data_IF_367103691222
#
_entry.id   IF_367103691222
#
_cell.length_a   1.000
_cell.length_b   1.000
_cell.length_c   1.000
_cell.angle_alpha   90.00
_cell.angle_beta   90.00
_cell.angle_gamma   90.00
#
_symmetry.space_group_name_H-M   'P 1'
#
loop_
_entity.id
_entity.type
_entity.pdbx_description
1 polymer ?
#
# COMPACT_ATOMS: atom_id res chain seq x y z
N UNK A 1 -0.06 -0.79 21.63
CA UNK A 1 0.18 -0.34 20.69
C UNK A 1 -0.45 -1.51 19.54
N UNK A 2 -1.26 -2.61 20.15
CA UNK A 2 -1.72 -3.35 19.67
C UNK A 2 -2.71 -2.92 18.50
N UNK A 3 -3.86 -1.93 18.74
CA UNK A 3 -4.70 -1.63 17.91
C UNK A 3 -4.07 -0.50 16.73
N UNK A 4 -2.95 -0.19 16.89
CA UNK A 4 -2.53 0.95 16.07
C UNK A 4 -1.87 -0.33 14.99
N UNK A 5 -1.55 -1.12 15.35
CA UNK A 5 -0.49 -2.09 14.51
C UNK A 5 -1.85 -3.17 13.98
N UNK A 6 -2.44 -3.43 14.26
CA UNK A 6 -3.68 -4.10 13.68
C UNK A 6 -4.20 -3.45 12.29
N UNK A 7 -4.44 -2.07 13.03
CA UNK A 7 -5.17 -1.49 11.44
C UNK A 7 -3.67 -0.89 10.61
N UNK A 8 -2.83 -0.66 11.23
CA UNK A 8 -2.01 -0.53 10.25
C UNK A 8 -1.50 -1.77 9.31
N UNK A 9 -1.77 -3.25 9.63
CA UNK A 9 -1.41 -4.39 8.83
C UNK A 9 -2.71 -4.35 8.35
N UNK A 10 -3.89 -4.04 8.85
CA UNK A 10 -5.06 -4.43 8.10
C UNK A 10 -5.34 -3.42 6.79
N UNK A 11 -4.56 -1.68 6.54
CA UNK A 11 -4.18 -0.82 6.18
C UNK A 11 -3.20 -1.45 4.73
N UNK A 12 -2.08 -1.81 5.39
CA UNK A 12 -0.97 -2.69 3.98
C UNK A 12 -1.58 -3.86 3.71
N UNK A 13 -2.42 -4.90 4.11
CA UNK A 13 -3.24 -5.74 3.19
C UNK A 13 -4.33 -5.96 2.37
N UNK A 14 -5.21 -4.15 3.02
CA UNK A 14 -6.38 -3.75 1.95
C UNK A 14 -5.16 -3.36 0.75
N UNK A 15 -3.91 -2.37 1.25
CA UNK A 15 -3.41 -1.26 -0.47
C UNK A 15 -2.72 -2.27 -0.73
N UNK A 16 -2.39 -3.87 -0.78
CA UNK A 16 -1.45 -4.19 -0.92
C UNK A 16 -2.56 -5.12 -2.38
N UNK A 17 -3.78 -5.24 -1.95
CA UNK A 17 -5.02 -5.86 -2.54
C UNK A 17 -5.20 -4.99 -4.05
N UNK A 18 -5.69 -3.58 -3.34
CA UNK A 18 -5.73 -3.06 -4.20
C UNK A 18 -4.69 -2.68 -5.68
N UNK A 19 -3.35 -2.35 -5.08
CA UNK A 19 -2.23 -2.85 -5.93
C UNK A 19 -2.20 -4.04 -6.96
N UNK A 20 -1.97 -5.51 -6.19
CA UNK A 20 -1.96 -6.12 -6.97
C UNK A 20 -3.18 -6.49 -8.14
N UNK A 21 -3.98 -5.63 -8.34
CA UNK A 21 -5.20 -5.81 -9.09
C UNK A 21 -5.19 -4.43 -9.80
N UNK A 22 -4.69 -3.45 -9.24
CA UNK A 22 -4.87 -1.63 -10.19
C UNK A 22 -3.69 -1.70 -10.84
N UNK A 23 -2.43 -1.97 -10.30
CA UNK A 23 -0.97 -2.34 -11.27
C UNK A 23 -0.87 -2.87 -12.91
N UNK A 24 -1.79 -4.16 -13.03
CA UNK A 24 -1.34 -4.75 -14.50
C UNK A 24 -2.46 -4.31 -14.79
N UNK A 25 -3.79 -3.96 -14.11
CA UNK A 25 -5.20 -2.82 -15.08
C UNK A 25 -4.53 -2.00 -15.41
N UNK A 26 -3.78 -0.88 -14.78
CA UNK A 26 -3.08 0.73 -14.81
C UNK A 26 -1.87 0.51 -16.13
N UNK A 27 -1.40 -0.99 -16.46
CA UNK A 27 -0.32 -0.97 -17.31
C UNK A 27 -0.62 -1.58 -18.48
N UNK A 28 -1.90 -1.49 -18.55
CA UNK A 28 -2.81 -2.91 -19.55
C UNK A 28 -3.85 -1.69 -20.30
N UNK A 29 -3.89 -0.60 -19.89
CA UNK A 29 -5.27 0.58 -19.97
C UNK A 29 -4.88 1.37 -21.05
N UNK A 30 -4.83 1.75 -22.32
CA UNK A 30 -4.70 2.78 -22.84
C UNK A 30 -5.11 4.02 -23.17
N UNK A 31 -5.96 4.20 -21.33
CA UNK A 31 -6.20 5.67 -21.76
C UNK A 31 -5.66 5.86 -19.43
N UNK A 32 -5.59 6.93 -19.91
CA UNK A 32 -5.28 8.14 -18.29
C UNK A 32 -3.58 7.32 -17.95
N UNK A 33 -2.91 7.02 -18.80
CA UNK A 33 -1.65 6.59 -18.11
C UNK A 33 -1.08 7.42 -17.51
N UNK A 34 -0.96 8.49 -17.34
CA UNK A 34 -0.47 10.05 -17.14
C UNK A 34 -0.67 10.22 -15.04
N UNK A 35 -2.23 9.69 -15.19
CA UNK A 35 -2.84 10.23 -13.85
C UNK A 35 -2.70 8.52 -13.07
N UNK A 36 -2.57 7.47 -13.59
CA UNK A 36 -2.00 5.99 -13.17
C UNK A 36 -1.00 5.86 -12.83
N UNK A 37 -0.05 7.08 -13.70
CA UNK A 37 1.60 6.70 -13.75
C UNK A 37 1.74 7.39 -11.92
N UNK A 38 1.05 8.74 -11.92
CA UNK A 38 0.95 9.12 -10.09
C UNK A 38 0.31 8.65 -9.21
N UNK A 39 -0.43 7.87 -9.71
CA UNK A 39 -1.61 7.07 -8.51
C UNK A 39 -0.41 5.80 -8.32
N UNK A 40 0.13 4.92 -8.91
CA UNK A 40 1.41 4.02 -9.11
C UNK A 40 2.40 4.32 -7.82
N UNK A 41 3.18 5.58 -8.26
CA UNK A 41 4.23 6.24 -7.43
C UNK A 41 3.83 6.61 -6.04
N UNK A 42 2.31 7.42 -5.82
CA UNK A 42 1.94 7.52 -4.76
C UNK A 42 1.63 5.98 -3.85
N UNK A 43 1.09 5.00 -4.65
CA UNK A 43 0.96 3.94 -3.70
C UNK A 43 1.52 2.80 -3.41
N UNK A 44 3.14 3.38 -4.34
CA UNK A 44 3.92 2.46 -3.86
C UNK A 44 5.23 3.03 -2.35
N UNK A 45 4.85 4.62 -2.76
CA UNK A 45 5.14 5.06 -1.31
C UNK A 45 4.41 4.77 0.01
N UNK A 46 3.03 4.93 -0.08
CA UNK A 46 2.11 4.70 1.20
C UNK A 46 1.96 3.16 1.20
N UNK A 47 2.71 1.90 0.23
CA UNK A 47 2.68 0.94 0.67
C UNK A 47 4.10 0.73 1.27
N UNK A 48 5.29 0.98 1.09
CA UNK A 48 6.55 0.78 1.78
C UNK A 48 6.74 1.99 3.01
N UNK A 49 6.05 3.05 2.81
CA UNK A 49 5.80 3.24 4.24
C UNK A 49 4.49 3.02 5.29
N UNK A 50 3.36 2.01 4.73
CA UNK A 50 3.20 1.04 5.66
C UNK A 50 3.54 -0.39 5.97
N UNK A 51 4.76 -0.81 5.70
CA UNK A 51 5.50 -1.73 5.38
C UNK A 51 6.68 -0.97 6.59
N UNK A 52 7.16 -0.13 6.83
CA UNK A 52 8.05 0.18 7.69
C UNK A 52 7.25 0.62 9.19
N UNK A 53 6.11 1.12 9.11
CA UNK A 53 5.33 1.26 10.05
C UNK A 53 4.67 -0.03 11.10
N UNK A 54 4.63 -0.77 9.77
CA UNK A 54 4.05 -2.44 10.55
C UNK A 54 5.33 -2.78 11.58
N UNK A 55 6.28 -2.69 10.45
CA UNK A 55 8.11 -3.26 11.30
C UNK A 55 8.01 -2.65 12.60
N UNK A 56 8.20 -1.17 13.01
CA UNK A 56 8.13 -0.51 13.93
C UNK A 56 7.21 -0.76 15.13
N UNK A 57 5.53 -1.06 14.69
CA UNK A 57 4.89 -0.89 15.68
C UNK A 57 5.01 -2.80 16.36
N UNK A 58 5.68 -3.59 15.58
CA UNK A 58 5.69 -4.80 15.69
C UNK A 58 6.73 -5.04 16.70
N UNK A 59 7.94 -3.72 17.74
CA UNK A 59 8.84 -3.96 18.45
C UNK A 59 7.99 -3.68 19.75
N UNK A 60 6.80 -3.28 19.89
CA UNK A 60 6.06 -2.58 20.77
C UNK A 60 4.71 -3.44 21.51
N UNK A 61 4.69 -4.49 20.51
CA UNK A 61 3.73 -5.49 20.61
C UNK A 61 3.67 -7.02 21.03
N UNK A 62 4.99 -7.54 20.01
CA UNK A 62 5.47 -9.03 20.20
C UNK A 62 7.01 -8.32 21.50
#
# INVERSE_FOLDING_TARGET
>A
MTILFQLALLALVVMSFVMVVGVPVAYASPQNWDQSKRLLWLGSGVWIALVLLVAVLNSFVV
#
